data_IF_970782606939
#
_entry.id   IF_970782606939
#
_cell.length_a   1.000
_cell.length_b   1.000
_cell.length_c   1.000
_cell.angle_alpha   90.00
_cell.angle_beta   90.00
_cell.angle_gamma   90.00
#
_symmetry.space_group_name_H-M   'P 1'
#
loop_
_entity.id
_entity.type
_entity.pdbx_description
1 polymer ?
#
# COMPACT_ATOMS: atom_id res chain seq x y z
N UNK A 1 -17.35 -1.62 3.54
CA UNK A 1 -17.10 -2.38 4.68
C UNK A 1 -16.59 -3.86 3.73
N UNK A 2 -15.58 -4.56 4.14
CA UNK A 2 -15.04 -5.40 3.33
C UNK A 2 -14.70 -6.11 4.93
N UNK A 3 -15.45 -7.03 5.20
CA UNK A 3 -14.58 -8.19 6.13
C UNK A 3 -14.17 -9.49 5.50
N UNK A 4 -13.26 -9.86 5.42
CA UNK A 4 -13.07 -11.02 5.07
C UNK A 4 -12.45 -12.29 5.99
N UNK A 5 -12.54 -13.45 6.50
CA UNK A 5 -12.50 -14.31 7.61
C UNK A 5 -11.94 -15.45 6.63
N UNK A 6 -10.67 -15.64 7.11
CA UNK A 6 -9.83 -17.23 7.20
C UNK A 6 -9.15 -17.27 8.74
N UNK A 7 -9.39 -18.72 9.14
CA UNK A 7 -8.40 -19.53 10.41
C UNK A 7 -7.01 -20.15 9.68
N UNK A 8 -5.88 -20.34 11.10
CA UNK A 8 -6.25 -20.24 12.46
C UNK A 8 -4.54 -20.09 12.72
N UNK A 9 -3.95 -19.10 12.90
CA UNK A 9 -3.37 -18.96 13.61
C UNK A 9 -2.96 -17.33 13.61
N UNK A 10 -4.35 -16.57 14.27
CA UNK A 10 -4.94 -15.07 14.33
C UNK A 10 -4.24 -14.69 15.63
N UNK A 11 -3.37 -14.04 15.92
CA UNK A 11 -3.14 -12.95 17.06
C UNK A 11 -4.16 -12.24 17.10
N UNK A 12 -5.66 -13.30 17.39
CA UNK A 12 -7.04 -12.33 17.82
C UNK A 12 -6.95 -11.03 18.18
N UNK A 13 -7.81 -10.05 17.27
CA UNK A 13 -8.38 -8.49 17.20
C UNK A 13 -7.50 -7.36 17.00
N UNK A 14 -6.39 -7.56 16.64
CA UNK A 14 -5.05 -6.17 16.56
C UNK A 14 -6.24 -5.68 14.71
N UNK A 15 -6.76 -4.24 15.07
CA UNK A 15 -7.27 -3.78 14.26
C UNK A 15 -5.74 -2.82 13.42
N UNK A 16 -5.96 -2.55 12.28
CA UNK A 16 -5.14 -1.36 11.62
C UNK A 16 -5.63 -0.46 11.14
N UNK A 17 -5.71 0.79 10.86
CA UNK A 17 -6.01 1.69 10.32
C UNK A 17 -5.29 2.59 9.75
N UNK A 18 -5.05 2.82 8.27
CA UNK A 18 -4.59 4.08 7.92
C UNK A 18 -5.05 4.87 7.41
N UNK A 19 -4.69 6.44 7.28
CA UNK A 19 -5.30 7.19 6.37
C UNK A 19 -4.97 9.18 6.32
N UNK A 20 -5.21 9.99 6.51
CA UNK A 20 -4.83 11.35 6.42
C UNK A 20 -4.85 12.00 7.61
N UNK A 21 -4.10 12.74 8.03
CA UNK A 21 -3.99 13.75 9.10
C UNK A 21 -3.58 14.99 8.83
N UNK A 22 -4.30 16.12 8.69
CA UNK A 22 -3.77 17.33 8.76
C UNK A 22 -2.46 17.62 9.74
N UNK A 23 -0.91 17.88 9.30
CA UNK A 23 0.07 18.04 9.79
C UNK A 23 0.73 20.08 9.90
N UNK A 24 1.61 20.05 10.85
CA UNK A 24 1.96 21.37 11.08
C UNK A 24 2.18 21.96 10.06
N UNK A 25 2.79 21.82 8.92
CA UNK A 25 3.77 22.67 7.62
C UNK A 25 3.48 22.43 6.72
N UNK A 26 2.94 21.07 6.17
CA UNK A 26 3.47 20.24 5.04
C UNK A 26 1.94 19.54 4.22
N UNK A 27 1.14 19.93 4.79
CA UNK A 27 -0.09 19.46 4.64
C UNK A 27 -0.93 18.02 5.43
N UNK A 28 -1.66 17.39 4.19
CA UNK A 28 -1.70 15.87 4.82
C UNK A 28 -0.61 15.05 5.35
N UNK A 29 -0.71 14.07 6.04
CA UNK A 29 0.56 13.20 6.26
C UNK A 29 -0.21 11.66 6.75
N UNK A 30 0.32 11.12 6.17
CA UNK A 30 0.40 9.78 6.16
C UNK A 30 0.30 9.36 8.07
N UNK A 31 -0.79 8.65 8.47
CA UNK A 31 -1.54 8.36 9.85
C UNK A 31 -1.66 6.70 9.65
N UNK A 32 -1.37 5.97 10.72
CA UNK A 32 -1.09 4.51 11.00
C UNK A 32 -1.30 4.54 12.40
N UNK A 33 -2.26 3.27 13.01
CA UNK A 33 -2.64 3.15 14.02
C UNK A 33 -3.11 1.44 13.98
N UNK A 34 -2.10 1.12 15.29
CA UNK A 34 -2.79 -0.72 15.43
C UNK A 34 -3.14 -0.12 17.24
N UNK A 35 -4.44 -0.79 16.99
CA UNK A 35 -5.35 -1.72 18.09
C UNK A 35 -5.62 -2.75 18.51
N UNK A 36 -5.31 -3.01 19.83
CA UNK A 36 -5.70 -4.37 20.21
C UNK A 36 -6.94 -4.45 20.46
N UNK A 37 -7.46 -5.75 20.59
CA UNK A 37 -8.88 -6.44 20.67
C UNK A 37 -9.99 -5.34 21.45
N UNK A 38 -9.48 -5.17 22.35
CA UNK A 38 -10.16 -4.26 23.23
C UNK A 38 -10.44 -2.79 22.76
N UNK A 39 -10.06 -2.02 21.34
CA UNK A 39 -9.85 -1.32 20.61
C UNK A 39 -8.87 -0.14 21.13
N UNK A 40 -8.02 -0.10 22.48
CA UNK A 40 -6.34 0.83 22.72
C UNK A 40 -5.58 0.50 21.74
N UNK A 41 -5.13 1.59 21.26
CA UNK A 41 -3.80 2.11 20.31
C UNK A 41 -2.98 1.75 21.46
N UNK A 42 -2.23 0.47 20.26
CA UNK A 42 -0.78 -0.03 20.74
C UNK A 42 0.49 1.01 20.52
N UNK A 43 -0.06 1.23 19.11
CA UNK A 43 0.88 2.23 18.51
C UNK A 43 0.17 3.43 17.47
N UNK A 44 0.61 4.29 17.25
CA UNK A 44 0.45 5.48 16.13
C UNK A 44 1.56 5.78 15.46
N UNK A 45 1.89 5.83 14.08
CA UNK A 45 2.65 6.08 13.34
C UNK A 45 2.41 7.15 12.12
N UNK A 46 3.32 8.42 12.07
CA UNK A 46 3.11 9.42 11.38
C UNK A 46 4.46 9.26 10.07
N UNK A 47 3.59 9.35 8.54
CA UNK A 47 5.23 9.72 7.99
C UNK A 47 4.84 10.65 7.11
N UNK A 48 5.83 12.09 7.12
CA UNK A 48 5.91 13.25 6.29
C UNK A 48 7.18 13.15 5.31
N UNK A 49 6.78 13.11 4.02
CA UNK A 49 7.87 13.17 3.36
C UNK A 49 8.39 14.54 3.07
N UNK A 50 8.14 15.42 3.85
CA UNK A 50 8.69 16.87 3.93
C UNK A 50 8.21 17.74 2.92
N UNK A 51 7.73 17.19 1.86
CA UNK A 51 7.21 17.63 0.94
C UNK A 51 5.55 18.99 0.66
N UNK A 52 4.64 18.59 -0.35
CA UNK A 52 3.36 19.25 -0.44
C UNK A 52 2.74 17.60 0.40
N UNK A 53 1.51 18.40 0.42
CA UNK A 53 0.55 16.78 1.27
C UNK A 53 0.60 15.45 0.75
N UNK A 54 0.75 14.20 1.48
CA UNK A 54 0.87 13.05 1.34
C UNK A 54 -0.49 12.63 1.73
N UNK A 55 -0.92 11.72 0.73
CA UNK A 55 -2.21 10.51 0.59
C UNK A 55 -1.84 9.69 0.19
N UNK A 56 -2.42 8.88 1.51
CA UNK A 56 -2.52 7.57 1.39
C UNK A 56 -3.45 6.89 0.52
N UNK A 57 -2.32 5.86 -0.44
CA UNK A 57 -3.90 4.66 -1.26
C UNK A 57 -4.35 3.81 -0.66
N UNK A 58 -3.12 2.45 -0.26
CA UNK A 58 -3.94 1.67 0.36
C UNK A 58 -2.72 0.91 1.56
N UNK A 59 -3.09 -0.88 1.91
CA UNK A 59 -2.52 -1.26 3.36
C UNK A 59 -2.59 -2.68 3.21
N UNK A 60 -2.16 -3.32 3.20
CA UNK A 60 -1.67 -4.52 3.36
C UNK A 60 -0.97 -5.17 4.98
N UNK A 61 -1.33 -6.54 5.35
CA UNK A 61 -0.77 -6.37 6.83
C UNK A 61 0.02 -8.14 6.27
N UNK A 62 0.72 -8.40 7.02
CA UNK A 62 0.81 -10.11 6.31
C UNK A 62 0.61 -10.93 7.82
N UNK A 63 0.75 -11.89 7.78
CA UNK A 63 0.74 -12.74 8.61
C UNK A 63 1.80 -12.85 10.15
N UNK A 64 2.83 -12.16 9.92
CA UNK A 64 3.36 -11.87 10.98
C UNK A 64 2.96 -10.28 11.87
N UNK A 65 2.23 -9.98 11.42
CA UNK A 65 1.81 -8.94 11.51
C UNK A 65 2.80 -7.55 11.08
N UNK A 66 3.41 -7.61 10.32
CA UNK A 66 3.83 -6.25 9.32
C UNK A 66 2.90 -5.54 8.57
N UNK A 67 2.67 -4.18 8.92
CA UNK A 67 2.31 -3.53 7.86
C UNK A 67 2.68 -2.60 6.87
N UNK A 68 2.10 -3.02 5.55
CA UNK A 68 2.27 -2.32 4.80
C UNK A 68 1.62 -1.28 4.33
N UNK A 69 2.23 0.08 3.67
CA UNK A 69 1.04 1.03 3.54
C UNK A 69 1.77 1.44 2.12
N UNK A 70 1.27 2.00 1.27
CA UNK A 70 1.72 3.44 0.25
C UNK A 70 0.04 3.91 -0.65
N UNK A 71 0.91 5.14 -1.04
CA UNK A 71 0.59 6.07 -1.17
C UNK A 71 1.09 7.13 -2.44
N UNK A 72 1.13 8.20 -2.17
CA UNK A 72 1.50 9.65 -3.59
C UNK A 72 3.08 9.91 -3.15
N UNK A 73 3.66 9.73 -1.67
CA UNK A 73 4.82 10.23 -1.96
C UNK A 73 6.22 8.53 -1.45
N UNK A 74 5.25 7.75 -0.89
CA UNK A 74 5.94 6.37 -0.27
C UNK A 74 5.16 4.96 -0.16
N UNK A 75 6.01 3.93 -0.06
CA UNK A 75 5.88 2.53 0.47
C UNK A 75 6.26 2.41 1.51
N UNK A 76 6.18 1.68 2.65
CA UNK A 76 6.27 2.01 3.92
C UNK A 76 6.25 0.59 4.53
N UNK A 77 7.23 -0.12 4.92
CA UNK A 77 6.71 -1.33 6.32
C UNK A 77 7.25 -1.02 7.45
N UNK A 78 5.91 -0.99 8.39
CA UNK A 78 6.42 -1.14 10.01
C UNK A 78 6.24 -2.76 10.09
N UNK A 79 7.23 -2.61 11.07
CA UNK A 79 6.91 -4.15 11.86
C UNK A 79 5.90 -4.59 12.81
N UNK A 80 5.55 -6.11 13.47
CA UNK A 80 4.51 -6.06 14.44
C UNK A 80 4.38 -5.27 15.31
N UNK A 81 5.68 -4.59 15.94
CA UNK A 81 5.81 -3.58 17.12
C UNK A 81 5.66 -1.80 16.62
N UNK A 82 5.63 -1.45 14.89
CA UNK A 82 5.27 -0.74 14.78
C UNK A 82 6.61 0.31 14.45
N UNK A 83 7.88 -0.32 14.18
CA UNK A 83 9.08 0.37 14.19
C UNK A 83 9.28 0.19 12.26
N UNK A 84 9.32 1.08 11.91
CA UNK A 84 10.22 1.36 10.25
C UNK A 84 10.92 0.34 10.31
N UNK A 85 10.80 -0.39 8.99
CA UNK A 85 11.60 -1.45 8.35
C UNK A 85 12.60 -0.61 7.57
N UNK A 86 11.46 0.24 6.50
CA UNK A 86 11.97 0.81 5.35
C UNK A 86 10.90 1.45 5.04
N UNK A 87 11.61 2.89 3.63
CA UNK A 87 10.79 3.14 3.33
C UNK A 87 11.50 3.63 1.75
N UNK A 88 10.48 3.18 0.93
CA UNK A 88 10.81 3.70 -0.66
C UNK A 88 9.91 4.77 -1.07
N UNK A 89 10.57 5.60 -2.12
CA UNK A 89 10.03 6.47 -2.32
C UNK A 89 10.35 6.14 -4.27
N UNK A 90 8.66 6.27 -4.40
CA UNK A 90 8.62 5.33 -5.79
C UNK A 90 7.63 6.81 -6.54
N UNK A 91 8.14 8.06 -6.70
CA UNK A 91 7.13 9.28 -7.58
C UNK A 91 6.52 10.40 -6.91
N UNK A 92 6.40 11.42 -7.54
CA UNK A 92 5.72 12.52 -7.50
C UNK A 92 4.97 12.91 -7.61
N UNK A 93 3.53 12.57 -7.97
CA UNK A 93 2.08 12.91 -8.48
C UNK A 93 1.43 11.76 -7.63
N UNK A 94 0.02 12.42 -6.85
CA UNK A 94 -1.02 11.52 -6.60
C UNK A 94 -1.95 10.77 -7.80
N UNK A 95 -1.44 9.07 -7.26
CA UNK A 95 -1.87 8.11 -8.32
C UNK A 95 -3.13 7.52 -7.42
N UNK A 96 -3.93 6.41 -7.87
CA UNK A 96 -4.79 5.14 -7.13
C UNK A 96 -3.58 4.20 -7.05
N UNK A 97 -2.95 3.72 -5.56
CA UNK A 97 -2.85 2.82 -5.48
C UNK A 97 -3.33 1.49 -5.01
N UNK A 98 -2.95 0.61 -5.08
CA UNK A 98 -3.33 -0.59 -4.61
C UNK A 98 -1.87 -1.44 -3.98
N UNK A 99 -1.59 -2.13 -2.93
CA UNK A 99 -1.03 -3.29 -2.52
C UNK A 99 -0.98 -4.61 -1.73
N UNK A 100 -0.29 -5.27 -2.58
CA UNK A 100 -0.33 -7.10 -2.27
C UNK A 100 0.57 -7.50 -1.72
N UNK A 101 0.60 -8.46 -0.86
CA UNK A 101 2.03 -8.80 -0.28
C UNK A 101 2.28 -10.34 -0.32
N UNK A 102 3.07 -10.79 -1.05
CA UNK A 102 2.97 -12.87 -1.25
C UNK A 102 3.86 -13.38 -0.13
N UNK A 103 3.65 -14.23 0.19
CA UNK A 103 4.01 -15.16 1.17
C UNK A 103 5.27 -15.09 1.73
N UNK A 104 6.49 -15.09 0.67
CA UNK A 104 7.69 -14.72 0.86
C UNK A 104 7.84 -12.97 1.33
N UNK A 105 7.31 -12.24 1.45
CA UNK A 105 7.30 -11.20 2.22
C UNK A 105 7.98 -10.29 0.69
N UNK A 106 7.49 -10.87 -0.45
CA UNK A 106 7.77 -10.07 -1.80
C UNK A 106 6.50 -8.58 -1.65
N UNK A 107 6.64 -7.63 -2.22
CA UNK A 107 5.26 -6.57 -2.08
C UNK A 107 5.34 -6.14 -3.47
N UNK A 108 3.89 -5.70 -4.15
CA UNK A 108 3.63 -5.88 -4.89
C UNK A 108 3.23 -4.24 -4.79
N UNK A 109 3.27 -3.24 -5.62
CA UNK A 109 2.58 -1.94 -5.43
C UNK A 109 1.91 -1.70 -7.23
N UNK A 110 0.48 -1.58 -6.97
CA UNK A 110 -0.13 -1.09 -8.58
C UNK A 110 -0.21 0.63 -8.73
N UNK A 111 -0.44 1.34 -9.54
CA UNK A 111 -0.10 2.67 -9.69
C UNK A 111 -1.19 2.83 -11.04
N UNK A 112 -1.77 3.95 -11.36
CA UNK A 112 -2.06 4.57 -11.92
C UNK A 112 -1.06 5.07 -12.83
N UNK A 113 -0.45 5.28 -14.17
CA UNK A 113 0.23 6.49 -14.55
C UNK A 113 -0.67 6.90 -15.53
N UNK A 114 -0.43 8.44 -16.01
CA UNK A 114 -0.92 8.98 -17.05
C UNK A 114 0.16 8.80 -18.41
N UNK A 115 0.08 8.34 -19.34
CA UNK A 115 1.20 8.49 -20.18
C UNK A 115 1.25 9.49 -21.50
N UNK A 116 1.86 10.44 -21.97
CA UNK A 116 2.03 11.42 -22.75
C UNK A 116 0.74 11.82 -23.63
N UNK A 117 -0.27 10.39 -24.10
CA UNK A 117 -1.26 10.75 -24.73
C UNK A 117 -2.80 9.61 -24.18
N UNK A 118 -3.25 10.86 -23.57
CA UNK A 118 -4.92 10.75 -22.76
C UNK A 118 -4.89 9.55 -22.27
N UNK A 119 -4.31 8.15 -21.89
CA UNK A 119 -4.68 6.60 -21.82
C UNK A 119 -4.27 6.51 -20.33
N UNK A 120 -4.83 6.02 -19.20
CA UNK A 120 -4.40 5.63 -18.04
C UNK A 120 -3.39 4.45 -17.90
N UNK A 121 -2.52 4.31 -17.90
CA UNK A 121 -1.77 3.29 -18.04
C UNK A 121 -1.72 3.07 -16.15
N UNK A 122 -1.00 1.72 -15.96
CA UNK A 122 -0.96 1.08 -15.34
C UNK A 122 0.54 0.54 -14.65
N UNK A 123 1.21 1.20 -14.15
CA UNK A 123 2.49 0.44 -13.23
C UNK A 123 2.57 -0.28 -12.35
N UNK A 124 3.12 -1.82 -12.29
CA UNK A 124 3.18 -2.46 -11.19
C UNK A 124 4.94 -2.05 -11.03
N UNK A 125 4.87 -2.28 -9.74
CA UNK A 125 6.61 -2.56 -8.71
C UNK A 125 6.42 -3.54 -7.61
N UNK A 126 7.69 -4.67 -8.03
CA UNK A 126 8.29 -5.49 -6.82
C UNK A 126 9.02 -5.37 -6.27
N UNK A 127 8.92 -5.19 -4.90
CA UNK A 127 10.03 -5.15 -4.09
C UNK A 127 10.15 -6.10 -3.11
N UNK A 128 11.29 -6.66 -2.94
CA UNK A 128 11.47 -8.07 -2.01
C UNK A 128 11.11 -7.71 -0.85
N UNK A 129 11.34 -8.60 0.39
CA UNK A 129 10.81 -8.38 1.66
C UNK A 129 11.71 -7.19 2.17
N UNK A 130 13.05 -6.93 2.15
CA UNK A 130 13.53 -6.33 2.59
C UNK A 130 13.66 -4.83 2.02
N UNK A 131 13.08 -4.45 0.70
CA UNK A 131 12.36 -3.34 0.29
C UNK A 131 13.47 -3.30 -1.23
N UNK A 132 14.17 -3.89 -1.49
CA UNK A 132 14.86 -3.99 -2.35
C UNK A 132 13.99 -3.87 -4.01
N UNK A 133 14.51 -3.10 -4.56
CA UNK A 133 14.05 -2.91 -6.26
C UNK A 133 14.39 -4.02 -6.77
N UNK A 134 13.36 -5.10 -7.70
CA UNK A 134 12.93 -5.96 -7.99
C UNK A 134 13.10 -5.48 -9.77
N UNK A 135 11.88 -5.33 -9.79
CA UNK A 135 11.45 -5.14 -11.18
C UNK A 135 10.26 -3.88 -10.98
N UNK A 136 10.16 -3.04 -12.03
CA UNK A 136 8.62 -2.24 -12.73
C UNK A 136 8.40 -3.02 -13.94
N UNK A 137 7.08 -3.02 -14.03
CA UNK A 137 6.51 -2.87 -15.29
C UNK A 137 5.23 -2.27 -15.57
N UNK A 138 5.22 -1.31 -16.69
CA UNK A 138 4.16 -0.82 -17.03
C UNK A 138 4.03 -1.33 -17.99
N UNK A 139 2.10 -1.17 -18.43
CA UNK A 139 1.21 -2.08 -19.48
C UNK A 139 0.05 -0.78 -19.63
N UNK A 140 -0.17 -0.69 -20.93
CA UNK A 140 -1.13 0.00 -21.09
C UNK A 140 -2.34 -0.83 -22.21
N UNK A 141 -3.21 -0.87 -21.45
CA UNK A 141 -4.43 -1.05 -22.46
C UNK A 141 -4.92 -0.60 -23.44
N UNK A 142 -5.33 -1.58 -24.38
CA UNK A 142 -5.91 -1.74 -25.57
C UNK A 142 -7.64 -0.79 -25.77
N UNK A 143 -7.70 -0.08 -24.53
CA UNK A 143 -8.67 0.67 -24.33
C UNK A 143 -8.95 1.42 -23.78
N UNK A 144 -9.01 3.11 -24.42
CA UNK A 144 -9.26 4.40 -24.02
C UNK A 144 -10.43 4.77 -22.83
N UNK A 145 -10.12 4.03 -21.92
CA UNK A 145 -11.02 4.49 -20.48
C UNK A 145 -10.57 4.27 -19.52
N UNK A 146 -10.62 5.26 -18.61
CA UNK A 146 -10.30 5.19 -17.25
C UNK A 146 -9.90 4.09 -16.64
N UNK A 147 -8.70 2.92 -16.43
CA UNK A 147 -8.85 1.84 -15.28
C UNK A 147 -8.04 1.86 -14.18
N UNK A 148 -9.19 1.88 -13.61
CA UNK A 148 -8.97 2.08 -11.58
C UNK A 148 -8.34 0.80 -11.14
N UNK A 149 -7.11 0.90 -10.37
CA UNK A 149 -6.57 -0.08 -9.92
C UNK A 149 -7.40 -0.31 -8.69
N UNK A 150 -9.07 -0.80 -8.79
CA UNK A 150 -9.38 -0.68 -7.00
C UNK A 150 -8.81 -1.96 -6.02
N UNK A 151 -8.15 -2.98 -6.58
CA UNK A 151 -7.63 -4.05 -5.82
C UNK A 151 -6.54 -5.10 -6.30
N UNK A 152 -5.80 -5.39 -5.53
CA UNK A 152 -4.84 -6.30 -6.18
C UNK A 152 -4.17 -7.31 -5.00
N UNK A 153 -4.61 -8.86 -5.72
CA UNK A 153 -4.59 -9.83 -4.56
C UNK A 153 -3.02 -10.81 -5.37
N UNK A 154 -2.36 -11.26 -4.57
CA UNK A 154 -1.62 -12.17 -4.77
C UNK A 154 -1.19 -14.24 -4.14
N UNK A 155 -1.60 -14.64 -5.24
CA UNK A 155 -1.67 -16.27 -4.74
C UNK A 155 -0.78 -16.59 -3.79
N UNK A 156 -0.82 -17.89 -3.63
CA UNK A 156 0.21 -18.26 -2.48
C UNK A 156 1.87 -18.91 -3.48
N UNK A 157 1.81 -18.72 -5.01
CA UNK A 157 3.12 -19.37 -5.72
C UNK A 157 3.55 -17.50 -6.78
N UNK A 158 3.08 -16.37 -5.76
CA UNK A 158 3.05 -15.15 -6.07
C UNK A 158 2.56 -14.77 -7.39
N UNK A 159 1.25 -15.24 -8.07
CA UNK A 159 1.10 -14.68 -9.23
C UNK A 159 -0.09 -13.28 -8.73
N UNK A 160 0.24 -12.41 -9.15
CA UNK A 160 -0.52 -11.54 -9.43
C UNK A 160 -1.77 -11.05 -10.11
N UNK A 161 -3.00 -11.11 -9.39
CA UNK A 161 -4.12 -10.72 -9.97
C UNK A 161 -4.87 -9.05 -9.55
N UNK A 162 -5.06 -8.44 -10.45
CA UNK A 162 -5.57 -7.12 -10.62
C UNK A 162 -6.83 -6.64 -10.84
N UNK A 163 -7.73 -6.70 -10.10
CA UNK A 163 -9.68 -5.74 -10.93
C UNK A 163 -9.06 -4.43 -11.53
N UNK A 164 -9.47 -4.67 -12.98
CA UNK A 164 -9.75 -3.53 -13.63
C UNK A 164 -11.06 -3.08 -13.47
N UNK A 165 -11.67 -1.88 -12.93
CA UNK A 165 -13.08 -0.92 -13.12
C UNK A 165 -12.87 -0.32 -14.65
N UNK A 166 -13.50 -0.49 -16.02
CA UNK A 166 -13.81 -0.20 -16.41
C UNK A 166 -14.58 1.25 -16.18
#
# INVERSE_FOLDING_TARGET
>A
MIMLVQSPLMLWGNVYVTGNSEGNETGMDYTTIKYNSSGDSVWVKRYDSGDLGDYVGSMAVDAYGNVYITGSSATIKYNSFGDTVWVRRYSSYPLNYAIAVGVSGSVYVMRSTTGDTTDVDYTTIKYSSSGDLVWVRTYNGTGNSYDFASSMAVDVNENVFCNRKK
#
